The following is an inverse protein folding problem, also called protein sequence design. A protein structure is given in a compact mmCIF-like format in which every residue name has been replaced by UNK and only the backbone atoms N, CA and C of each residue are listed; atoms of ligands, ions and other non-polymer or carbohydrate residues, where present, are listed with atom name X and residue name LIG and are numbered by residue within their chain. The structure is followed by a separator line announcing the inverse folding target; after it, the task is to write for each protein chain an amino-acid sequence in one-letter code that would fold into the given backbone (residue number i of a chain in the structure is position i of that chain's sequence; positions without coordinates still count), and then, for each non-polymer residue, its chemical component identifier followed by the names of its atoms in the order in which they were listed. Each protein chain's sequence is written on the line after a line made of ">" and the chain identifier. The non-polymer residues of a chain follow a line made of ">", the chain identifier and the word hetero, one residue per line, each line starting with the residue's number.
data_IF_607898370085
#
_entry.id   IF_607898370085
#
_cell.length_a   1.000
_cell.length_b   1.000
_cell.length_c   1.000
_cell.angle_alpha   90.00
_cell.angle_beta   90.00
_cell.angle_gamma   90.00
#
_symmetry.space_group_name_H-M   'P 1'
#
loop_
_entity.id
_entity.type
_entity.pdbx_description
1 polymer ?
#
# COMPACT_ATOMS: atom_id res chain seq x y z
N UNK A 1 21.40 26.80 7.22
CA UNK A 1 21.14 27.48 6.74
C UNK A 1 19.79 27.03 7.98
N UNK A 2 19.19 27.99 8.72
CA UNK A 2 17.95 28.26 10.03
C UNK A 2 16.98 29.10 9.35
N UNK A 3 15.77 27.99 9.64
CA UNK A 3 14.18 29.11 9.52
C UNK A 3 14.32 29.92 10.72
N UNK A 4 14.05 31.20 10.66
CA UNK A 4 13.80 31.92 11.41
C UNK A 4 12.66 31.45 12.52
N UNK A 5 12.66 31.71 14.00
CA UNK A 5 11.51 31.54 14.76
C UNK A 5 10.38 32.20 14.85
N UNK A 6 10.53 33.46 14.35
CA UNK A 6 9.58 34.03 13.70
C UNK A 6 8.55 33.31 12.44
N UNK A 7 9.22 32.48 11.63
CA UNK A 7 8.23 31.90 10.65
C UNK A 7 7.59 30.75 10.91
N UNK A 8 8.25 30.12 11.68
CA UNK A 8 7.31 29.17 12.39
C UNK A 8 6.06 29.81 13.12
N UNK A 9 6.01 30.81 13.63
CA UNK A 9 4.86 31.09 14.39
C UNK A 9 3.98 31.91 13.46
N UNK A 10 4.07 32.75 12.20
CA UNK A 10 3.44 32.66 11.31
C UNK A 10 2.80 31.39 10.63
N UNK A 11 3.55 30.64 10.55
CA UNK A 11 3.08 29.54 10.07
C UNK A 11 1.83 28.96 11.11
N UNK A 12 1.98 28.74 12.17
CA UNK A 12 1.30 28.28 13.08
C UNK A 12 0.12 29.00 13.27
N UNK A 13 0.17 30.21 13.34
CA UNK A 13 -1.17 31.18 13.20
C UNK A 13 -1.98 31.14 12.47
N UNK A 14 -1.13 31.30 11.05
CA UNK A 14 -2.15 30.91 9.85
C UNK A 14 -2.81 29.43 9.90
N UNK A 15 -2.25 28.38 10.37
CA UNK A 15 -2.61 27.60 10.30
C UNK A 15 -4.20 27.14 11.47
N UNK A 16 -4.21 27.75 12.37
CA UNK A 16 -4.91 27.41 13.42
C UNK A 16 -5.93 28.84 13.45
N UNK A 17 -6.24 29.71 12.54
CA UNK A 17 -6.72 31.08 12.21
C UNK A 17 -8.08 30.64 12.07
N UNK A 18 -9.45 30.89 12.76
CA UNK A 18 -10.72 30.41 12.72
C UNK A 18 -10.99 30.78 11.46
N UNK A 19 -10.47 32.15 10.41
CA UNK A 19 -10.92 33.00 9.33
C UNK A 19 -10.41 32.07 8.28
N UNK A 20 -9.26 31.12 8.03
CA UNK A 20 -8.52 30.64 7.28
C UNK A 20 -9.62 29.26 6.42
N UNK A 21 -10.21 30.00 5.42
CA UNK A 21 -11.28 29.39 5.14
C UNK A 21 -10.70 28.06 4.02
N UNK A 22 -9.64 27.59 3.65
CA UNK A 22 -8.93 26.59 3.23
C UNK A 22 -8.90 25.31 4.65
N UNK A 23 -8.34 25.35 5.53
CA UNK A 23 -7.97 25.02 6.57
C UNK A 23 -9.67 24.58 7.12
N UNK A 24 -10.65 25.63 7.19
CA UNK A 24 -11.84 25.40 8.00
C UNK A 24 -12.56 24.37 7.57
N UNK A 25 -12.67 24.32 6.37
CA UNK A 25 -13.54 23.32 4.95
C UNK A 25 -13.05 21.95 5.59
N UNK A 26 -11.67 21.52 5.62
CA UNK A 26 -10.98 20.44 6.59
C UNK A 26 -11.79 20.00 7.91
N UNK A 27 -12.17 21.12 8.79
CA UNK A 27 -12.64 21.18 10.31
C UNK A 27 -13.84 20.74 9.81
N UNK A 28 -14.59 21.41 9.55
CA UNK A 28 -16.07 21.15 9.32
C UNK A 28 -16.66 19.95 8.46
N UNK A 29 -15.44 19.18 7.80
CA UNK A 29 -15.75 17.93 7.07
C UNK A 29 -15.44 16.58 8.23
N UNK A 30 -14.88 17.10 8.73
CA UNK A 30 -13.99 16.23 10.14
C UNK A 30 -15.28 16.57 10.80
N UNK A 31 -15.86 17.55 11.59
CA UNK A 31 -17.02 18.22 12.31
C UNK A 31 -18.44 17.24 11.76
N UNK A 32 -18.57 17.31 10.48
CA UNK A 32 -20.07 16.45 9.76
C UNK A 32 -20.16 14.74 10.09
N UNK A 33 -18.58 14.26 10.31
CA UNK A 33 -18.80 13.05 10.74
C UNK A 33 -18.56 12.72 12.05
N UNK A 34 -19.05 14.14 12.76
CA UNK A 34 -19.01 13.66 14.20
C UNK A 34 -17.50 13.60 15.47
N UNK A 35 -16.70 14.35 14.50
CA UNK A 35 -15.40 14.56 14.90
C UNK A 35 -14.37 13.38 15.01
N UNK A 36 -13.30 13.55 15.26
CA UNK A 36 -11.90 12.76 15.51
C UNK A 36 -12.50 11.34 16.34
N UNK A 37 -13.31 11.74 17.41
CA UNK A 37 -12.99 10.94 19.09
C UNK A 37 -14.36 9.83 18.12
N UNK A 38 -14.98 10.00 17.55
CA UNK A 38 -16.51 9.44 16.67
C UNK A 38 -15.84 8.89 15.49
N UNK A 39 -14.97 9.41 14.85
CA UNK A 39 -14.42 8.73 13.74
C UNK A 39 -13.57 7.25 14.22
N UNK A 40 -12.28 7.88 14.89
CA UNK A 40 -11.86 6.63 15.80
C UNK A 40 -12.84 5.51 15.91
N UNK A 41 -14.06 5.79 16.78
CA UNK A 41 -14.85 4.95 17.42
C UNK A 41 -15.67 3.88 16.19
N UNK A 42 -16.12 4.48 15.09
CA UNK A 42 -16.53 4.29 14.34
C UNK A 42 -15.65 3.22 13.00
N UNK A 43 -14.64 3.80 13.28
CA UNK A 43 -13.25 2.64 13.01
C UNK A 43 -13.02 1.75 13.33
N UNK A 44 -12.72 1.61 14.73
CA UNK A 44 -12.27 0.60 15.47
C UNK A 44 -13.58 -0.34 15.83
N UNK A 45 -14.67 -0.04 15.48
CA UNK A 45 -16.22 -0.78 15.52
C UNK A 45 -16.07 -1.53 13.98
N UNK A 46 -15.96 -0.64 13.09
CA UNK A 46 -16.12 -1.51 11.66
C UNK A 46 -15.03 -2.73 11.36
N UNK A 47 -14.00 -2.42 11.75
CA UNK A 47 -12.53 -3.12 11.71
C UNK A 47 -12.94 -4.47 12.46
N UNK A 48 -13.33 -4.86 13.11
CA UNK A 48 -13.48 -5.56 14.51
C UNK A 48 -14.17 -7.01 13.42
N UNK A 49 -12.81 -7.72 13.52
CA UNK A 49 -13.36 -9.11 12.86
C UNK A 49 -14.91 -9.62 13.17
N UNK A 50 -15.06 -10.02 14.24
CA UNK A 50 -16.33 -10.48 14.07
C UNK A 50 -17.67 -9.87 13.61
N UNK A 51 -17.59 -8.35 13.26
CA UNK A 51 -18.87 -7.42 13.01
C UNK A 51 -18.66 -7.13 11.16
N UNK A 52 -17.34 -7.86 11.10
CA UNK A 52 -17.05 -7.47 9.19
C UNK A 52 -17.44 -9.49 9.03
N UNK A 53 -17.42 -10.52 9.78
CA UNK A 53 -18.02 -11.26 9.29
C UNK A 53 -19.78 -11.70 9.41
N UNK A 54 -20.03 -11.33 10.58
CA UNK A 54 -20.92 -11.06 10.64
C UNK A 54 -22.15 -10.09 9.54
N UNK A 55 -21.41 -9.02 9.53
CA UNK A 55 -21.82 -8.09 8.04
C UNK A 55 -22.04 -9.14 6.85
N UNK A 56 -21.09 -9.64 6.19
CA UNK A 56 -20.69 -10.53 5.62
C UNK A 56 -21.53 -12.24 5.27
N UNK A 57 -22.41 -12.21 6.45
CA UNK A 57 -23.08 -13.01 7.06
C UNK A 57 -24.80 -12.41 6.66
N UNK A 58 -25.22 -11.40 7.14
CA UNK A 58 -26.28 -10.90 6.61
C UNK A 58 -26.62 -10.07 5.37
N UNK A 59 -25.24 -10.17 4.72
CA UNK A 59 -25.29 -9.05 3.16
C UNK A 59 -25.38 -10.75 2.55
N UNK A 60 -25.67 -12.33 3.13
CA UNK A 60 -25.03 -13.49 2.01
C UNK A 60 -24.81 -13.51 1.45
N UNK A 61 -23.28 -12.32 1.60
CA UNK A 61 -21.69 -13.18 0.42
C UNK A 61 -21.05 -14.25 0.66
N UNK A 62 -20.90 -14.38 -1.06
CA UNK A 62 -20.45 -16.19 -0.99
C UNK A 62 -18.85 -16.07 -0.24
N UNK A 63 -18.25 -14.66 0.38
CA UNK A 63 -17.03 -15.24 0.75
C UNK A 63 -17.12 -15.58 2.08
N UNK A 64 -17.98 -15.64 2.42
CA UNK A 64 -18.20 -16.15 3.88
C UNK A 64 -17.42 -17.47 3.98
N UNK A 65 -17.49 -18.16 3.55
CA UNK A 65 -16.95 -19.65 3.69
C UNK A 65 -15.44 -19.93 3.61
N UNK A 66 -14.80 -18.92 2.50
CA UNK A 66 -13.85 -18.62 2.22
C UNK A 66 -12.53 -18.10 3.28
N UNK A 67 -13.43 -16.61 4.36
CA UNK A 67 -12.50 -16.51 5.24
C UNK A 67 -12.44 -17.45 6.18
N UNK A 68 -14.09 -18.72 6.88
CA UNK A 68 -14.04 -19.58 7.62
C UNK A 68 -12.69 -20.77 7.39
N UNK A 69 -12.58 -20.83 5.85
CA UNK A 69 -11.37 -21.75 5.63
C UNK A 69 -10.18 -21.22 5.83
N UNK A 70 -10.37 -20.02 5.23
CA UNK A 70 -8.59 -19.19 5.82
C UNK A 70 -8.31 -19.40 6.82
N UNK A 71 -9.34 -18.81 7.61
CA UNK A 71 -8.94 -18.82 9.57
C UNK A 71 -9.33 -20.31 10.12
N UNK A 72 -9.46 -21.15 9.28
CA UNK A 72 -9.41 -22.95 9.50
C UNK A 72 -7.78 -23.05 9.26
N UNK A 73 -7.58 -22.87 8.04
CA UNK A 73 -6.38 -23.49 7.82
C UNK A 73 -5.02 -22.80 8.22
N UNK A 74 -5.34 -21.22 9.19
CA UNK A 74 -4.19 -20.50 9.80
C UNK A 74 -4.48 -21.21 11.24
N UNK A 75 -5.47 -21.77 11.51
CA UNK A 75 -5.68 -22.45 13.26
C UNK A 75 -5.00 -23.87 13.15
N UNK A 76 -4.84 -24.65 12.29
CA UNK A 76 -3.87 -25.74 11.38
C UNK A 76 -2.83 -25.59 11.22
N UNK A 77 -2.43 -24.44 11.55
CA UNK A 77 -0.91 -23.96 11.15
C UNK A 77 -0.35 -24.20 9.60
N UNK A 78 -1.37 -24.77 8.50
CA UNK A 78 -1.08 -25.13 7.14
C UNK A 78 -0.22 -24.11 6.44
N UNK A 79 0.21 -23.07 6.29
CA UNK A 79 1.14 -22.19 6.13
C UNK A 79 2.47 -22.62 6.50
N UNK A 80 3.36 -22.37 5.60
CA UNK A 80 4.86 -22.83 6.12
C UNK A 80 5.35 -22.04 7.22
N UNK A 81 5.93 -22.57 8.15
CA UNK A 81 7.01 -21.78 8.51
C UNK A 81 7.95 -21.06 8.26
N UNK A 82 8.15 -19.49 8.55
CA UNK A 82 9.45 -19.00 8.09
C UNK A 82 10.63 -20.06 8.47
N UNK A 83 10.67 -20.33 9.74
CA UNK A 83 11.73 -20.98 9.72
C UNK A 83 12.11 -22.46 8.95
N UNK A 84 10.74 -23.03 8.66
CA UNK A 84 10.96 -23.78 7.37
C UNK A 84 11.17 -23.89 6.35
N UNK A 85 10.75 -22.61 5.66
CA UNK A 85 11.33 -22.01 4.65
C UNK A 85 12.38 -21.14 4.78
N UNK A 86 12.68 -21.13 5.52
CA UNK A 86 14.83 -20.84 5.29
C UNK A 86 15.40 -21.80 5.60
N UNK A 87 14.85 -23.33 6.31
CA UNK A 87 15.70 -24.22 5.82
C UNK A 87 15.59 -25.24 4.57
N UNK A 88 14.60 -25.21 3.60
CA UNK A 88 14.36 -25.47 2.51
C UNK A 88 15.08 -24.73 1.25
N UNK A 89 15.37 -23.51 1.26
CA UNK A 89 15.82 -22.67 0.33
C UNK A 89 17.57 -22.44 0.89
N UNK A 90 18.14 -22.82 2.48
CA UNK A 90 19.49 -22.99 2.40
C UNK A 90 20.05 -24.73 2.61
N UNK A 91 19.25 -25.56 2.53
CA UNK A 91 19.91 -26.64 2.22
C UNK A 91 20.34 -27.25 3.93
N UNK A 92 20.07 -26.78 4.79
CA UNK A 92 20.73 -27.21 6.04
C UNK A 92 19.60 -25.85 7.33
N UNK A 93 19.93 -26.92 8.29
CA UNK A 93 19.09 -26.57 9.77
C UNK A 93 19.06 -25.16 9.53
N UNK A 94 17.62 -24.79 10.25
CA UNK A 94 17.74 -22.92 9.77
C UNK A 94 18.87 -22.11 10.27
N UNK A 95 19.86 -21.60 9.88
CA UNK A 95 20.45 -20.21 10.23
C UNK A 95 19.59 -19.21 10.83
N UNK A 96 20.15 -18.72 11.88
CA UNK A 96 19.43 -17.18 11.87
C UNK A 96 20.04 -15.75 10.75
N UNK A 97 18.96 -15.12 10.61
CA UNK A 97 19.38 -14.43 9.73
C UNK A 97 20.29 -13.23 9.67
N UNK A 98 21.60 -13.38 9.15
CA UNK A 98 22.85 -11.83 9.72
C UNK A 98 21.93 -10.74 9.29
N UNK A 99 21.34 -10.31 9.44
CA UNK A 99 20.45 -8.84 9.12
C UNK A 99 19.74 -8.91 10.61
N UNK A 100 19.47 -7.84 11.05
CA UNK A 100 18.69 -7.69 12.42
C UNK A 100 17.19 -7.65 11.69
N UNK A 101 16.30 -8.47 12.98
CA UNK A 101 14.98 -7.73 12.26
C UNK A 101 14.28 -6.19 12.08
N UNK A 102 14.81 -4.87 12.72
CA UNK A 102 14.67 -4.10 12.43
C UNK A 102 15.46 -3.40 10.85
N UNK A 103 16.14 -4.19 9.92
CA UNK A 103 16.38 -4.57 8.40
C UNK A 103 15.80 -5.17 7.53
N UNK A 104 14.73 -5.72 8.50
CA UNK A 104 13.96 -6.91 7.57
C UNK A 104 12.76 -5.88 6.45
N UNK A 105 13.25 -6.63 5.08
CA UNK A 105 12.41 -6.51 3.86
C UNK A 105 11.35 -6.98 4.03
N UNK A 106 10.15 -6.20 4.09
CA UNK A 106 8.53 -6.43 3.65
C UNK A 106 8.12 -7.07 2.20
N UNK A 107 7.72 -8.29 2.13
CA UNK A 107 7.30 -8.71 1.33
C UNK A 107 6.09 -8.04 0.87
N UNK A 108 5.74 -7.40 -0.38
CA UNK A 108 4.35 -6.40 -0.74
C UNK A 108 3.91 -7.11 -2.37
N UNK A 109 2.76 -7.69 -2.46
CA UNK A 109 2.19 -7.47 -3.74
C UNK A 109 1.57 -5.67 -4.07
N UNK A 110 1.71 -5.56 -5.01
CA UNK A 110 0.79 -4.73 -5.63
C UNK A 110 -0.50 -4.92 -6.61
N UNK A 111 -1.57 -4.54 -6.06
CA UNK A 111 -3.02 -4.32 -7.06
C UNK A 111 -3.37 -5.94 -7.13
N UNK A 112 -3.65 -6.10 -5.50
CA UNK A 112 -4.49 -7.13 -5.31
C UNK A 112 -6.06 -6.62 -5.36
N UNK A 113 -6.92 -6.61 -6.50
CA UNK A 113 -8.09 -6.26 -7.15
C UNK A 113 -8.97 -7.10 -6.10
N UNK A 114 -9.20 -8.51 -6.65
CA UNK A 114 -10.56 -9.15 -6.22
C UNK A 114 -10.09 -10.07 -5.09
N UNK A 115 -11.07 -10.17 -4.05
CA UNK A 115 -10.90 -11.34 -2.50
C UNK A 115 -10.93 -12.80 -3.23
N UNK A 116 -11.09 -13.60 -4.33
CA UNK A 116 -11.03 -14.77 -4.63
C UNK A 116 -9.71 -14.71 -5.12
N UNK A 117 -9.20 -14.09 -5.66
CA UNK A 117 -7.14 -13.90 -5.73
C UNK A 117 -7.07 -14.05 -5.00
N UNK A 118 -7.02 -13.49 -3.57
CA UNK A 118 -6.18 -13.66 -2.65
C UNK A 118 -6.23 -15.12 -1.97
N UNK A 119 -7.21 -15.89 -2.31
CA UNK A 119 -7.71 -17.25 -1.71
C UNK A 119 -7.05 -18.26 -2.48
N UNK A 120 -6.59 -17.74 -4.01
CA UNK A 120 -6.28 -18.49 -5.26
C UNK A 120 -4.55 -18.51 -4.47
N UNK A 121 -4.21 -17.12 -3.79
CA UNK A 121 -3.06 -16.83 -3.75
C UNK A 121 -2.35 -17.92 -2.16
N UNK A 122 -3.75 -17.79 -1.36
CA UNK A 122 -3.73 -18.66 0.01
C UNK A 122 -3.48 -20.05 -0.54
N UNK A 123 -4.32 -20.39 -1.47
CA UNK A 123 -4.58 -21.93 -1.68
C UNK A 123 -3.05 -22.26 -2.34
N UNK A 124 -2.15 -21.67 -3.05
CA UNK A 124 -1.56 -21.87 -3.81
C UNK A 124 -0.18 -22.13 -2.89
N UNK A 125 -0.18 -20.98 -1.87
CA UNK A 125 1.06 -20.71 -0.39
C UNK A 125 1.14 -21.89 0.30
N UNK A 126 -0.25 -22.61 0.28
CA UNK A 126 -0.14 -23.78 1.16
C UNK A 126 0.19 -25.29 0.28
N UNK A 127 -0.11 -25.13 -0.99
CA UNK A 127 -0.09 -26.17 -1.58
C UNK A 127 1.86 -26.15 -1.89
N UNK A 128 2.27 -25.50 -2.40
CA UNK A 128 3.52 -24.93 -2.70
C UNK A 128 4.47 -24.79 -1.71
N UNK A 129 4.14 -24.82 -0.43
CA UNK A 129 4.87 -23.94 0.74
C UNK A 129 5.44 -22.71 0.41
N UNK A 130 4.53 -22.05 -0.07
CA UNK A 130 5.28 -20.58 -0.75
C UNK A 130 4.78 -19.45 0.55
N UNK A 131 5.89 -18.52 0.88
CA UNK A 131 4.90 -17.61 1.37
C UNK A 131 4.43 -16.36 0.96
N UNK A 132 2.91 -15.59 1.97
CA UNK A 132 2.54 -14.88 1.82
C UNK A 132 2.59 -13.46 1.98
N UNK A 133 2.76 -12.43 1.11
CA UNK A 133 3.39 -11.23 1.24
C UNK A 133 3.06 -10.78 2.76
N UNK A 134 3.10 -9.67 3.48
CA UNK A 134 3.35 -8.74 4.68
C UNK A 134 2.39 -7.90 4.45
N UNK A 135 1.99 -7.29 3.17
CA UNK A 135 2.00 -6.29 2.53
C UNK A 135 0.92 -6.44 1.48
N UNK A 136 -0.36 -5.67 1.48
CA UNK A 136 -1.05 -6.02 0.00
C UNK A 136 -1.57 -4.28 -0.42
N UNK A 137 -1.30 -3.65 -1.96
CA UNK A 137 -1.89 -3.06 -2.45
C UNK A 137 -3.12 -2.90 -2.93
N UNK A 138 -4.60 -2.35 -3.15
CA UNK A 138 -5.17 -2.52 -3.78
C UNK A 138 -5.70 -1.07 -4.71
N UNK A 139 -5.62 -2.15 -5.86
CA UNK A 139 -5.79 -1.02 -6.89
C UNK A 139 -6.91 -1.56 -8.05
N UNK A 140 -8.34 -0.78 -7.20
CA UNK A 140 -9.92 -1.38 -8.29
C UNK A 140 -10.54 -0.41 -7.34
N UNK A 141 -11.31 0.31 -8.49
CA UNK A 141 -12.86 1.13 -7.59
C UNK A 141 -13.22 0.90 -6.47
N UNK A 142 -13.43 1.78 -5.72
CA UNK A 142 -13.97 1.73 -4.02
C UNK A 142 -15.48 1.21 -3.98
N UNK A 143 -16.24 1.95 -4.68
CA UNK A 143 -17.90 1.66 -5.10
C UNK A 143 -17.98 0.54 -5.96
N UNK A 144 -16.93 0.10 -6.89
CA UNK A 144 -17.27 -1.02 -7.34
C UNK A 144 -17.51 -2.45 -6.63
N UNK A 145 -15.78 -2.21 -5.32
CA UNK A 145 -15.49 -3.36 -4.43
C UNK A 145 -16.32 -3.41 -3.18
N UNK A 146 -16.77 -2.25 -3.15
CA UNK A 146 -17.98 -2.05 -1.31
C UNK A 146 -19.42 -2.49 -2.27
N UNK A 147 -19.94 -2.69 -3.39
CA UNK A 147 -20.86 -3.20 -3.68
C UNK A 147 -20.74 -4.83 -4.27
N UNK A 148 -19.61 -5.52 -4.18
CA UNK A 148 -19.43 -6.66 -4.71
C UNK A 148 -19.05 -7.65 -4.07
N UNK A 149 -20.91 -8.09 -3.65
CA UNK A 149 -20.94 -9.15 -2.89
C UNK A 149 -19.96 -9.03 -1.69
N UNK A 150 -20.03 -7.94 -0.76
CA UNK A 150 -18.84 -8.03 0.19
C UNK A 150 -17.04 -8.08 0.41
N UNK A 151 -16.65 -7.98 -1.45
CA UNK A 151 -15.60 -8.33 -1.64
C UNK A 151 -14.76 -7.38 -0.34
N UNK A 152 -14.70 -5.67 -0.35
CA UNK A 152 -14.20 -5.07 0.34
C UNK A 152 -14.39 -5.66 1.77
N UNK A 153 -15.33 -5.79 2.58
CA UNK A 153 -15.29 -6.53 3.59
C UNK A 153 -14.38 -7.60 3.89
N UNK A 154 -14.25 -8.55 2.86
CA UNK A 154 -13.88 -9.78 3.02
C UNK A 154 -12.28 -9.74 2.90
N UNK A 155 -11.68 -8.89 1.98
CA UNK A 155 -10.20 -8.34 1.93
C UNK A 155 -10.18 -7.81 3.32
N UNK A 156 -11.01 -7.27 3.69
CA UNK A 156 -10.26 -6.28 5.36
C UNK A 156 -10.33 -7.30 5.99
N UNK A 157 -11.50 -8.31 6.15
CA UNK A 157 -10.94 -9.57 7.19
C UNK A 157 -10.04 -10.58 6.70
N UNK A 158 -9.67 -10.75 5.63
CA UNK A 158 -8.83 -12.08 5.18
C UNK A 158 -7.35 -11.01 5.53
N UNK A 159 -7.16 -10.18 5.06
CA UNK A 159 -5.41 -9.55 5.59
C UNK A 159 -5.71 -9.71 6.99
N UNK A 160 -6.98 -9.25 8.01
CA UNK A 160 -6.40 -9.48 9.66
C UNK A 160 -5.95 -10.94 9.80
N UNK A 161 -7.27 -11.89 9.24
CA UNK A 161 -6.71 -13.38 9.53
C UNK A 161 -5.19 -13.48 9.25
N UNK A 162 -4.93 -13.19 7.95
CA UNK A 162 -3.23 -13.47 7.56
C UNK A 162 -2.60 -12.39 8.32
N UNK A 163 -3.24 -11.91 9.14
CA UNK A 163 -1.90 -11.02 9.66
C UNK A 163 -1.00 -9.83 9.10
N UNK A 164 -1.46 -9.49 7.86
CA UNK A 164 -1.19 -8.83 6.50
C UNK A 164 -1.56 -7.29 6.76
N UNK A 165 -1.09 -6.58 6.28
CA UNK A 165 -1.66 -4.78 6.17
C UNK A 165 -1.88 -4.31 4.49
N UNK A 166 -3.09 -3.82 4.19
CA UNK A 166 -3.49 -3.60 3.58
C UNK A 166 -3.83 -1.95 2.84
N UNK A 167 -3.56 -1.71 1.62
CA UNK A 167 -3.56 -0.41 1.61
C UNK A 167 -5.10 0.03 0.51
N UNK A 168 -5.84 0.75 0.14
CA UNK A 168 -6.75 0.58 -0.31
C UNK A 168 -6.56 2.01 -1.39
N UNK A 169 -6.91 2.16 -2.61
CA UNK A 169 -6.46 2.82 -3.50
C UNK A 169 -8.15 3.94 -3.73
N UNK A 170 -8.12 4.93 -3.81
CA UNK A 170 -9.78 6.25 -3.49
C UNK A 170 -9.98 6.29 -5.01
N UNK A 171 -11.29 6.01 -5.20
CA UNK A 171 -11.96 6.50 -6.92
C UNK A 171 -11.43 8.15 -7.04
N UNK A 172 -11.64 8.77 -6.14
CA UNK A 172 -11.02 10.74 -5.73
C UNK A 172 -9.87 10.35 -6.17
N UNK A 173 -9.26 9.52 -7.21
CA UNK A 173 -7.65 10.34 -8.02
C UNK A 173 -7.20 10.78 -8.77
N UNK A 174 -8.19 11.02 -9.68
CA UNK A 174 -8.16 12.31 -10.29
C UNK A 174 -7.75 11.20 -11.89
N UNK A 175 -7.63 10.23 -11.86
CA UNK A 175 -7.40 9.19 -13.20
C UNK A 175 -8.91 8.16 -13.18
N UNK A 176 -9.95 8.56 -12.68
CA UNK A 176 -11.63 8.06 -12.67
C UNK A 176 -12.81 8.70 -13.43
N UNK A 177 -12.04 9.35 -14.67
CA UNK A 177 -12.60 10.08 -15.06
C UNK A 177 -13.43 11.40 -14.98
N UNK A 178 -12.77 12.03 -13.75
CA UNK A 178 -13.23 13.01 -12.89
C UNK A 178 -12.52 14.80 -13.65
N UNK A 179 -11.36 14.05 -14.33
CA UNK A 179 -10.67 14.91 -15.03
C UNK A 179 -10.82 15.38 -15.99
N UNK A 180 -11.83 16.71 -16.99
CA UNK A 180 -12.02 16.45 -17.99
C UNK A 180 -11.41 16.82 -19.34
N UNK A 181 -10.34 17.25 -18.88
CA UNK A 181 -9.14 17.36 -19.33
C UNK A 181 -8.27 16.38 -19.44
N UNK A 182 -8.57 14.91 -19.73
CA UNK A 182 -7.77 13.87 -19.99
C UNK A 182 -8.20 13.17 -21.02
N UNK A 183 -7.72 13.44 -22.05
CA UNK A 183 -8.02 12.73 -23.79
C UNK A 183 -7.25 11.14 -23.75
N UNK A 184 -6.34 10.79 -22.84
CA UNK A 184 -5.79 9.58 -23.16
C UNK A 184 -4.33 10.01 -23.10
N UNK A 185 -3.20 8.73 -23.19
CA UNK A 185 -2.39 8.62 -22.84
C UNK A 185 -1.18 9.60 -23.52
N UNK A 186 -1.69 10.11 -24.66
CA UNK A 186 -1.02 11.47 -24.97
C UNK A 186 -0.94 12.36 -23.90
N UNK A 187 -2.09 12.57 -23.37
CA UNK A 187 -2.36 13.40 -22.29
C UNK A 187 -1.50 13.80 -20.99
N UNK A 188 -1.13 12.27 -20.93
CA UNK A 188 -0.45 11.98 -19.41
C UNK A 188 1.52 13.18 -19.67
N UNK A 189 1.59 13.68 -20.64
CA UNK A 189 2.71 14.49 -20.23
C UNK A 189 2.23 15.98 -19.67
N UNK A 190 1.28 16.24 -19.06
CA UNK A 190 0.65 17.13 -18.61
C UNK A 190 0.99 17.77 -17.13
N UNK A 191 1.53 16.84 -16.81
CA UNK A 191 1.23 17.66 -15.04
C UNK A 191 2.27 16.96 -14.41
N UNK A 192 4.01 17.57 -14.76
CA UNK A 192 5.08 16.88 -13.74
C UNK A 192 4.79 17.58 -12.46
N UNK A 193 4.89 16.39 -11.36
CA UNK A 193 5.08 16.48 -10.31
C UNK A 193 3.78 15.39 -9.72
N UNK A 194 2.77 15.06 -10.39
CA UNK A 194 1.38 14.13 -9.98
C UNK A 194 0.20 14.05 -11.19
N UNK A 195 -0.77 13.71 -10.53
CA UNK A 195 -1.73 13.22 -11.83
C UNK A 195 -2.46 14.81 -12.06
N UNK A 196 -2.49 15.28 -11.25
CA UNK A 196 -3.57 16.61 -11.58
C UNK A 196 -4.73 16.09 -11.14
N UNK A 197 -5.46 17.03 -10.28
CA UNK A 197 -6.89 16.99 -10.02
C UNK A 197 -7.79 17.93 -9.67
N UNK A 198 -9.34 17.96 -10.29
CA UNK A 198 -10.01 18.81 -10.33
C UNK A 198 -9.83 19.62 -8.64
N UNK A 199 -10.49 20.79 -8.38
CA UNK A 199 -10.20 21.64 -7.43
C UNK A 199 -10.62 21.41 -5.89
N UNK A 200 -12.17 20.69 -6.04
CA UNK A 200 -12.30 19.74 -4.62
C UNK A 200 -12.29 18.83 -4.13
N UNK A 201 -11.75 18.23 -5.07
CA UNK A 201 -10.96 16.63 -4.74
C UNK A 201 -9.78 16.64 -3.60
N UNK A 202 -9.11 17.66 -3.46
CA UNK A 202 -8.79 17.16 -1.79
C UNK A 202 -9.78 16.95 -0.54
N UNK A 203 -10.47 17.48 -0.56
CA UNK A 203 -12.19 17.45 0.26
C UNK A 203 -12.85 15.83 -0.20
N UNK A 204 -13.02 15.67 -1.42
CA UNK A 204 -13.78 15.13 -1.87
C UNK A 204 -13.15 13.35 -1.34
N UNK A 205 -11.74 13.60 -1.97
CA UNK A 205 -11.01 12.85 -1.14
C UNK A 205 -10.90 12.16 0.31
N UNK A 206 -10.96 13.40 0.80
CA UNK A 206 -11.20 13.09 2.44
C UNK A 206 -12.33 12.74 2.80
N UNK A 207 -13.59 12.51 1.99
CA UNK A 207 -14.71 12.83 2.71
C UNK A 207 -14.76 10.97 2.02
N UNK A 208 -14.59 10.86 1.06
CA UNK A 208 -14.54 9.28 0.81
C UNK A 208 -13.40 8.21 1.38
N UNK A 209 -12.74 8.77 1.73
CA UNK A 209 -11.88 8.40 3.09
C UNK A 209 -12.27 8.00 4.24
N UNK A 210 -12.81 8.96 4.98
CA UNK A 210 -13.66 9.00 5.54
C UNK A 210 -14.91 8.07 5.94
N UNK A 211 -15.60 8.15 4.96
CA UNK A 211 -16.75 6.80 4.17
C UNK A 211 -15.88 5.60 4.92
N UNK A 212 -14.96 4.90 4.05
CA UNK A 212 -14.57 3.63 3.98
C UNK A 212 -13.55 3.29 5.02
N UNK A 213 -13.10 4.42 5.84
CA UNK A 213 -12.74 4.46 7.17
C UNK A 213 -13.88 4.09 7.89
N UNK A 214 -14.58 4.57 8.56
CA UNK A 214 -15.88 4.53 9.36
C UNK A 214 -16.70 3.31 9.41
N UNK A 215 -17.03 3.30 8.08
CA UNK A 215 -18.20 2.03 7.73
C UNK A 215 -17.61 0.93 7.09
N UNK A 216 -16.04 0.26 7.00
CA UNK A 216 -15.31 -0.69 6.39
C UNK A 216 -14.38 -0.69 6.79
N UNK A 217 -13.85 -0.04 7.58
CA UNK A 217 -12.43 -0.39 8.60
C UNK A 217 -11.40 -0.44 7.88
N UNK A 218 -11.39 0.60 6.15
CA UNK A 218 -10.10 0.56 5.60
C UNK A 218 -9.00 1.67 6.91
N UNK A 219 -8.30 1.25 6.87
CA UNK A 219 -7.04 2.18 7.79
C UNK A 219 -6.14 2.86 6.74
N UNK A 220 -5.87 2.74 5.75
CA UNK A 220 -4.61 3.02 4.79
C UNK A 220 -5.36 2.93 3.36
N UNK A 221 -5.00 4.77 2.93
CA UNK A 221 -5.22 4.88 1.43
C UNK A 221 -4.08 4.89 0.83
N UNK A 222 -4.34 5.09 -0.63
CA UNK A 222 -3.26 5.71 -1.55
C UNK A 222 -3.12 7.02 -1.57
N UNK A 223 -2.26 7.77 -2.23
CA UNK A 223 -2.32 9.32 -2.49
C UNK A 223 -1.18 9.44 -3.15
N UNK A 224 -1.69 10.31 -4.10
CA UNK A 224 -1.14 10.92 -5.52
C UNK A 224 -0.99 12.46 -5.61
N UNK A 225 -1.61 13.15 -4.77
CA UNK A 225 -0.97 14.52 -5.40
C UNK A 225 -0.98 15.48 -3.63
N UNK A 226 -0.35 16.61 -4.18
CA UNK A 226 0.36 17.57 -2.70
C UNK A 226 -0.58 18.06 -1.84
N UNK A 227 -1.73 18.52 -2.66
CA UNK A 227 -3.75 18.72 -1.83
C UNK A 227 -3.81 17.86 -1.07
N UNK A 228 -4.15 16.77 -1.35
CA UNK A 228 -4.63 15.61 -0.57
C UNK A 228 -3.62 14.64 0.19
N UNK A 229 -2.16 14.87 -0.07
CA UNK A 229 -1.24 14.52 0.92
C UNK A 229 -1.11 15.51 2.20
N UNK A 230 -1.26 16.67 1.79
CA UNK A 230 -1.53 17.67 3.03
C UNK A 230 -2.76 17.29 3.74
N UNK A 231 -3.94 17.40 3.24
CA UNK A 231 -5.27 16.93 3.56
C UNK A 231 -5.22 15.84 4.56
N UNK A 232 -4.35 14.82 4.49
CA UNK A 232 -4.09 14.19 5.23
C UNK A 232 -3.38 14.14 6.56
N UNK A 233 -2.24 15.10 6.60
CA UNK A 233 -1.83 15.09 7.52
C UNK A 233 -2.46 16.03 8.38
N UNK A 234 -3.28 16.78 8.17
CA UNK A 234 -4.39 18.16 8.83
C UNK A 234 -5.25 16.73 9.69
N UNK A 235 -5.85 15.73 8.68
CA UNK A 235 -6.87 14.75 9.25
C UNK A 235 -6.00 13.78 10.47
N UNK A 236 -5.02 13.45 10.25
CA UNK A 236 -4.19 12.81 11.40
C UNK A 236 -3.82 14.30 12.36
N UNK A 237 -3.80 15.02 12.53
CA UNK A 237 -3.05 16.18 13.61
C UNK A 237 -4.38 16.86 13.97
N UNK A 238 -5.54 16.60 13.68
CA UNK A 238 -6.78 16.89 13.69
C UNK A 238 -7.37 15.79 15.22
N UNK A 239 -6.85 14.56 14.93
CA UNK A 239 -6.85 13.12 15.89
C UNK A 239 -7.72 12.04 15.00
N UNK A 240 -7.90 12.35 13.82
CA UNK A 240 -8.29 10.92 13.03
C UNK A 240 -7.04 9.64 12.91
N UNK A 241 -7.20 8.75 13.63
CA UNK A 241 -5.75 7.91 13.22
C UNK A 241 -5.32 7.16 12.13
N UNK A 242 -6.71 7.58 10.79
CA UNK A 242 -5.80 7.00 9.15
C UNK A 242 -4.79 7.73 9.03
N UNK A 243 -4.01 6.61 8.56
CA UNK A 243 -2.53 6.58 7.73
C UNK A 243 -3.10 6.61 6.18
N UNK A 244 -2.00 6.85 5.47
CA UNK A 244 -1.88 6.75 4.71
C UNK A 244 -0.09 6.40 3.62
N UNK A 245 -0.36 5.96 2.36
CA UNK A 245 1.01 5.86 1.44
C UNK A 245 1.40 6.68 0.38
N UNK A 246 2.19 6.95 0.06
CA UNK A 246 2.14 8.07 -1.47
C UNK A 246 2.74 6.72 -2.36
N UNK A 247 1.78 7.22 -3.79
CA UNK A 247 2.26 6.52 -5.08
C UNK A 247 3.09 6.93 -5.88
N UNK A 248 3.72 5.81 -6.44
CA UNK A 248 5.06 6.22 -7.56
C UNK A 248 3.80 7.30 -8.50
N UNK A 249 3.09 7.79 -8.73
CA UNK A 249 2.91 8.84 -9.30
C UNK A 249 2.82 10.19 -8.80
N UNK A 250 3.12 10.04 -7.85
CA UNK A 250 3.80 11.45 -7.17
C UNK A 250 5.13 12.09 -7.46
N UNK A 251 6.54 10.86 -7.91
CA UNK A 251 7.08 11.27 -7.98
C UNK A 251 8.26 11.67 -7.40
N UNK A 252 8.51 10.43 -5.84
CA UNK A 252 9.46 10.82 -5.53
C UNK A 252 10.98 10.43 -6.26
N UNK A 253 11.96 10.76 -7.13
CA UNK A 253 12.09 11.15 -7.76
C UNK A 253 14.08 10.72 -7.46
N UNK A 254 14.06 11.84 -6.62
CA UNK A 254 15.70 12.50 -6.13
C UNK A 254 15.53 12.91 -4.19
N UNK A 255 16.34 12.77 -3.81
CA UNK A 255 17.03 13.11 -2.73
C UNK A 255 15.68 14.22 -1.86
N UNK A 256 15.96 15.57 -2.82
CA UNK A 256 15.32 16.91 -2.59
C UNK A 256 14.12 16.37 -2.47
N UNK A 257 13.20 15.49 -3.40
CA UNK A 257 12.19 15.35 -3.34
C UNK A 257 11.30 14.71 -2.43
N UNK A 258 12.12 13.51 -1.90
CA UNK A 258 12.12 12.80 -0.70
C UNK A 258 12.35 13.70 0.48
N UNK A 259 13.53 14.70 0.80
CA UNK A 259 13.74 15.63 1.52
C UNK A 259 12.60 16.15 2.10
N UNK A 260 11.76 16.89 0.47
CA UNK A 260 10.49 17.83 0.94
C UNK A 260 9.48 17.34 1.42
N UNK A 261 9.50 15.67 1.28
CA UNK A 261 7.99 14.66 1.48
C UNK A 261 8.20 14.39 3.24
N UNK A 262 9.50 14.21 3.41
CA UNK A 262 9.38 13.75 5.30
C UNK A 262 10.17 15.24 6.06
N UNK A 263 10.22 16.28 5.72
CA UNK A 263 10.08 17.23 5.89
C UNK A 263 8.53 17.64 6.41
N UNK A 264 7.76 17.42 5.39
CA UNK A 264 6.41 17.69 5.55
C UNK A 264 5.61 16.63 6.65
N UNK A 265 5.91 15.35 6.55
CA UNK A 265 5.62 14.35 7.87
C UNK A 265 5.93 14.66 8.60
N UNK A 266 7.71 15.49 9.10
CA UNK A 266 7.62 15.85 10.43
C UNK A 266 7.04 16.87 10.45
N UNK A 267 6.94 17.81 10.32
CA UNK A 267 5.78 19.13 10.27
C UNK A 267 4.56 19.24 11.29
N UNK A 268 3.76 17.87 10.85
CA UNK A 268 2.34 17.44 10.92
C UNK A 268 2.33 16.60 11.79
N UNK A 269 3.53 16.27 12.25
CA UNK A 269 3.99 14.78 13.39
C UNK A 269 3.03 15.48 14.59
N UNK A 270 2.23 14.41 15.11
CA UNK A 270 1.53 14.61 16.54
C UNK A 270 2.75 14.39 17.52
N UNK A 271 2.47 14.90 18.91
CA UNK A 271 3.53 15.78 19.68
C UNK A 271 4.14 14.04 20.66
N UNK A 272 3.78 13.36 20.25
CA UNK A 272 4.22 11.75 20.46
C UNK A 272 5.41 11.60 19.48
N UNK A 273 5.04 12.31 17.87
CA UNK A 273 6.05 12.10 16.91
C UNK A 273 5.60 10.93 16.07
N UNK A 274 4.18 10.86 15.94
CA UNK A 274 3.76 9.84 14.88
C UNK A 274 3.04 10.57 13.59
N UNK A 275 3.59 9.97 13.01
CA UNK A 275 2.75 10.70 11.57
C UNK A 275 1.96 9.25 10.68
N UNK A 276 1.19 10.00 9.84
CA UNK A 276 -0.14 9.78 8.91
C UNK A 276 0.44 8.64 7.40
N UNK A 277 1.88 9.16 7.62
CA UNK A 277 2.60 8.67 6.41
C UNK A 277 3.37 7.33 6.71
N UNK A 278 2.49 6.84 6.42
CA UNK A 278 3.00 5.01 6.79
C UNK A 278 4.27 4.66 5.76
N UNK A 279 3.76 4.89 4.31
CA UNK A 279 5.15 4.83 3.73
C UNK A 279 5.25 5.43 2.01
N UNK A 280 6.07 5.37 1.06
CA UNK A 280 5.85 5.97 0.12
C UNK A 280 6.53 5.05 -0.85
N UNK A 281 6.35 5.20 -2.40
CA UNK A 281 6.86 4.97 -3.23
C UNK A 281 7.99 5.37 -3.97
N UNK A 282 9.31 5.29 -4.44
CA UNK A 282 10.02 5.70 -5.02
C UNK A 282 9.47 5.98 -6.20
N UNK A 283 9.97 7.11 -7.33
CA UNK A 283 9.99 6.59 -8.61
C UNK A 283 10.87 5.71 -9.00
N UNK A 284 10.62 4.53 -10.45
CA UNK A 284 11.02 3.36 -11.00
C UNK A 284 12.68 4.21 -11.44
N UNK A 285 12.94 5.59 -11.78
CA UNK A 285 14.21 6.09 -12.03
C UNK A 285 15.46 6.05 -10.75
N UNK A 286 14.74 6.13 -9.70
CA UNK A 286 16.02 6.05 -8.53
C UNK A 286 16.78 4.99 -8.46
N UNK A 287 18.25 5.52 -7.76
CA UNK A 287 19.22 4.23 -7.72
C UNK A 287 19.13 4.13 -6.19
N UNK A 288 20.23 3.28 -5.93
CA UNK A 288 20.82 2.75 -4.67
C UNK A 288 21.02 4.16 -4.05
N UNK A 289 21.85 4.51 -4.88
CA UNK A 289 22.35 5.98 -4.13
C UNK A 289 21.47 6.84 -3.60
N UNK A 290 20.22 7.67 -3.99
CA UNK A 290 19.41 7.79 -3.75
C UNK A 290 18.29 7.79 -2.65
N UNK A 291 18.20 6.20 -2.50
CA UNK A 291 18.24 5.64 -1.42
C UNK A 291 18.58 6.00 -0.36
N UNK A 292 19.58 5.48 -0.47
CA UNK A 292 20.55 5.89 0.44
C UNK A 292 20.73 7.60 1.31
N UNK A 293 20.48 8.00 0.28
CA UNK A 293 20.54 9.83 0.87
C UNK A 293 19.39 9.61 1.39
N UNK A 294 18.25 9.69 0.59
CA UNK A 294 17.03 9.24 1.20
C UNK A 294 16.93 8.49 3.43
N UNK A 295 17.21 7.92 2.94
CA UNK A 295 17.48 6.79 4.46
C UNK A 295 18.29 7.68 5.48
N UNK A 296 19.54 8.37 5.36
CA UNK A 296 19.65 9.34 5.83
C UNK A 296 19.14 10.42 6.60
N UNK A 297 18.22 10.98 5.15
CA UNK A 297 17.11 12.06 6.04
C UNK A 297 15.97 11.38 6.82
N UNK A 298 15.59 10.66 6.45
CA UNK A 298 14.62 9.79 7.00
C UNK A 298 15.17 9.43 8.57
N UNK A 299 16.00 9.07 9.12
CA UNK A 299 17.00 8.79 10.17
C UNK A 299 17.18 10.33 10.54
N UNK A 300 17.66 11.08 10.39
CA UNK A 300 17.70 12.46 10.87
C UNK A 300 16.20 12.84 11.31
N UNK A 301 15.12 12.62 10.60
CA UNK A 301 13.76 13.26 10.77
C UNK A 301 13.30 12.74 12.23
N UNK A 302 14.08 11.22 12.30
CA UNK A 302 13.02 10.25 13.32
C UNK A 302 12.14 9.55 12.84
N UNK A 303 11.83 9.51 11.38
CA UNK A 303 10.92 8.95 10.73
C UNK A 303 11.35 7.47 9.92
N UNK A 304 12.60 6.79 11.01
CA UNK A 304 12.76 5.48 10.21
C UNK A 304 12.05 4.67 10.61
N UNK A 305 11.41 4.40 11.89
CA UNK A 305 9.96 3.47 11.37
C UNK A 305 8.98 3.65 11.60
N UNK A 306 9.11 4.84 11.32
CA UNK A 306 6.87 5.27 10.66
C UNK A 306 7.31 5.67 9.19
N UNK A 307 8.01 5.29 8.35
CA UNK A 307 8.22 5.84 7.15
C UNK A 307 8.94 4.91 6.29
N UNK A 308 7.85 3.91 5.78
CA UNK A 308 8.41 2.40 4.74
C UNK A 308 8.73 3.24 3.18
N UNK A 309 10.31 2.83 3.29
CA UNK A 309 10.69 3.07 1.58
C UNK A 309 10.03 1.84 0.96
N UNK A 310 9.26 1.89 -0.52
CA UNK A 310 8.57 1.30 -1.01
C UNK A 310 9.11 0.90 -1.92
N UNK A 311 9.65 -0.50 -2.38
CA UNK A 311 10.57 -0.39 -3.29
C UNK A 311 10.04 -1.43 -4.54
N UNK A 312 9.96 -0.74 -5.96
CA UNK A 312 9.61 -1.69 -6.83
C UNK A 312 10.83 -2.94 -7.54
N UNK A 313 10.67 -3.88 -7.42
CA UNK A 313 11.66 -5.52 -7.60
C UNK A 313 10.87 -5.59 -9.16
N UNK A 314 9.83 -5.83 -9.21
CA UNK A 314 9.52 -6.38 -10.55
C UNK A 314 8.17 -5.02 -10.89
N UNK A 315 8.44 -4.72 -12.02
CA UNK A 315 7.30 -3.39 -12.40
C UNK A 315 6.30 -4.29 -13.55
N UNK A 316 4.93 -4.04 -13.61
CA UNK A 316 3.79 -4.53 -14.93
C UNK A 316 4.96 -4.49 -16.20
N UNK A 317 4.25 -5.67 -16.92
CA UNK A 317 5.34 -6.07 -18.22
C UNK A 317 5.47 -4.33 -19.56
N UNK A 318 3.65 -3.88 -19.44
CA UNK A 318 3.41 -2.59 -20.63
C UNK A 318 3.30 -1.42 -19.39
N UNK A 319 3.86 -0.73 -20.29
CA UNK A 319 3.31 0.76 -20.01
C UNK A 319 4.30 1.84 -19.06
N UNK A 320 4.36 0.97 -18.00
CA UNK A 320 4.75 2.17 -16.88
C UNK A 320 6.68 2.46 -16.92
N UNK A 321 7.12 1.03 -17.63
CA UNK A 321 8.69 1.29 -17.80
C UNK A 321 9.27 0.28 -18.62
N UNK A 322 10.22 0.57 -19.10
CA UNK A 322 11.31 0.08 -19.68
C UNK A 322 11.42 -1.65 -19.08
N UNK A 323 11.42 -2.19 -19.98
CA UNK A 323 11.83 -3.82 -19.54
C UNK A 323 12.97 -4.19 -20.74
N UNK A 324 13.59 -5.37 -19.60
CA UNK A 324 13.18 -5.98 -18.48
C UNK A 324 13.82 -4.92 -16.87
N UNK A 325 12.78 -4.74 -16.51
CA UNK A 325 12.49 -3.99 -15.02
C UNK A 325 12.93 -5.63 -13.86
N UNK A 326 14.01 -5.77 -13.22
CA UNK A 326 13.97 -6.64 -12.22
C UNK A 326 15.05 -6.23 -11.75
N UNK A 327 15.01 -5.20 -10.33
CA UNK A 327 15.52 -4.86 -9.31
C UNK A 327 15.92 -5.62 -7.80
N UNK A 328 16.09 -6.41 -8.29
CA UNK A 328 16.37 -7.79 -7.73
C UNK A 328 17.83 -7.71 -6.81
N UNK A 329 18.76 -7.21 -7.63
CA UNK A 329 20.28 -7.58 -7.37
C UNK A 329 20.37 -6.53 -6.08
N UNK A 330 19.66 -5.11 -6.77
CA UNK A 330 19.89 -3.58 -6.45
C UNK A 330 19.07 -4.20 -4.68
N UNK A 331 17.69 -4.30 -4.75
CA UNK A 331 17.48 -4.49 -3.63
C UNK A 331 17.97 -5.65 -2.67
N UNK A 332 18.79 -6.74 -2.70
CA UNK A 332 20.25 -7.63 -2.02
C UNK A 332 21.02 -6.13 -1.52
N UNK A 333 21.74 -5.36 -2.34
CA UNK A 333 22.55 -4.45 -1.96
C UNK A 333 22.16 -3.59 -0.61
N UNK A 334 20.80 -2.87 -1.26
CA UNK A 334 20.16 -2.04 -0.27
C UNK A 334 19.81 -2.17 1.24
N UNK A 335 19.34 -3.45 1.18
CA UNK A 335 18.83 -4.43 1.92
C UNK A 335 19.81 -4.66 3.63
N UNK A 336 21.06 -4.34 3.36
CA UNK A 336 22.06 -4.90 3.87
C UNK A 336 22.51 -3.63 4.98
N UNK A 337 21.84 -2.21 4.44
CA UNK A 337 22.44 -0.65 5.10
C UNK A 337 21.06 0.14 4.93
N UNK A 338 20.02 -0.37 4.55
CA UNK A 338 18.90 0.60 4.71
C UNK A 338 17.39 -0.16 5.40
N UNK A 339 17.70 0.04 6.42
CA UNK A 339 16.24 -0.78 6.79
C UNK A 339 14.79 0.10 6.78
N UNK A 340 13.86 -0.79 7.33
CA UNK A 340 12.06 -0.39 6.82
C UNK A 340 12.46 -0.21 5.67
N UNK A 341 12.27 -0.98 4.38
CA UNK A 341 11.99 -1.31 3.34
C UNK A 341 11.17 -2.37 2.92
N UNK A 342 10.06 -2.00 1.59
CA UNK A 342 9.42 -3.11 1.34
C UNK A 342 9.87 -3.61 0.09
N UNK A 343 10.31 -4.38 -0.38
CA UNK A 343 10.09 -5.67 -1.86
C UNK A 343 8.87 -5.49 -2.67
N UNK A 344 8.31 -4.42 -3.46
CA UNK A 344 7.36 -4.18 -4.03
C UNK A 344 7.25 -5.40 -5.34
N UNK A 345 6.37 -6.16 -5.66
CA UNK A 345 5.74 -6.88 -7.02
C UNK A 345 4.78 -6.10 -7.45
N UNK A 346 4.58 -5.54 -8.48
CA UNK A 346 3.52 -4.60 -9.60
C UNK A 346 3.27 -6.09 -10.62
N UNK A 347 4.32 -6.70 -11.22
CA UNK A 347 4.14 -7.93 -12.32
C UNK A 347 5.34 -8.91 -11.97
N UNK A 348 5.14 -10.12 -12.54
CA UNK A 348 5.91 -10.83 -12.80
C UNK A 348 7.27 -10.83 -13.04
N UNK A 349 8.28 -12.00 -13.17
CA UNK A 349 9.49 -12.36 -13.67
C UNK A 349 9.73 -12.10 -15.04
N UNK A 350 10.61 -10.81 -15.46
CA UNK A 350 10.45 -10.33 -17.24
C UNK A 350 10.50 -12.04 -17.56
N UNK A 351 11.23 -12.37 -17.38
CA UNK A 351 11.40 -14.19 -18.44
C UNK A 351 10.15 -14.79 -18.80
N UNK A 352 8.94 -14.72 -17.71
CA UNK A 352 7.83 -15.23 -17.39
C UNK A 352 6.73 -14.74 -18.53
N UNK A 353 6.87 -13.08 -18.01
CA UNK A 353 6.18 -11.73 -18.33
C UNK A 353 6.14 -12.12 -20.09
N UNK A 354 7.39 -12.30 -20.76
CA UNK A 354 7.34 -12.24 -21.88
C UNK A 354 6.66 -13.01 -22.78
N UNK A 355 6.46 -14.08 -21.93
CA UNK A 355 6.03 -15.17 -22.85
C UNK A 355 4.20 -15.38 -22.53
N UNK A 356 3.99 -14.77 -21.92
CA UNK A 356 2.56 -14.78 -21.55
C UNK A 356 1.66 -14.25 -23.02
N UNK A 357 0.39 -14.54 -22.97
CA UNK A 357 -0.58 -14.24 -23.86
C UNK A 357 -0.75 -13.07 -23.59
N UNK A 358 -0.86 -12.71 -22.28
CA UNK A 358 -1.62 -11.71 -21.76
C UNK A 358 -0.51 -11.25 -20.46
N UNK A 359 0.27 -10.34 -21.12
CA UNK A 359 1.52 -10.30 -20.18
C UNK A 359 0.74 -8.91 -19.13
N UNK A 360 1.30 -8.67 -17.89
CA UNK A 360 0.52 -7.75 -17.09
C UNK A 360 0.83 -6.17 -17.78
N UNK A 361 -0.66 -5.29 -17.54
CA UNK A 361 -0.26 -4.04 -17.93
C UNK A 361 -0.82 -2.95 -16.68
N UNK A 362 -0.04 -2.18 -16.17
CA UNK A 362 -0.60 -0.93 -15.35
C UNK A 362 -1.67 -0.47 -16.12
N UNK A 363 -2.42 -0.91 -16.83
CA UNK A 363 -3.57 -0.28 -17.54
C UNK A 363 -4.53 -0.67 -17.58
N UNK A 364 -4.51 -2.50 -17.01
CA UNK A 364 -5.56 -3.26 -16.79
C UNK A 364 -6.10 -2.87 -15.01
N UNK A 365 -5.57 -1.89 -14.59
CA UNK A 365 -6.05 -1.66 -13.30
C UNK A 365 -7.16 -0.62 -12.91
N UNK A 366 -7.14 -0.06 -14.32
CA UNK A 366 -8.65 1.00 -14.37
C UNK A 366 -9.36 -0.01 -15.42
N UNK A 367 -9.57 -1.22 -15.82
CA UNK A 367 -10.95 -1.71 -16.31
C UNK A 367 -11.72 -1.77 -15.28
N UNK A 368 -13.09 -1.40 -15.35
CA UNK A 368 -14.39 -2.33 -14.44
C UNK A 368 -14.41 -3.43 -14.51
N UNK A 369 -14.87 -4.52 -13.46
CA UNK A 369 -14.86 -5.57 -13.56
C UNK A 369 -16.37 -6.17 -15.01
N UNK A 370 -17.05 -5.02 -15.39
CA UNK A 370 -18.12 -6.35 -16.16
C UNK A 370 -17.38 -5.93 -17.49
N UNK A 371 -16.33 -4.93 -17.77
CA UNK A 371 -15.27 -4.94 -18.70
C UNK A 371 -14.49 -6.40 -19.27
N UNK A 372 -13.66 -6.74 -17.88
CA UNK A 372 -13.38 -7.64 -17.92
C UNK A 372 -13.59 -8.99 -17.73
N UNK A 373 -15.05 -9.29 -17.37
CA UNK A 373 -15.63 -10.47 -17.57
C UNK A 373 -16.22 -10.08 -19.09
N UNK A 374 -16.88 -9.01 -19.86
CA UNK A 374 -17.04 -9.24 -21.29
C UNK A 374 -16.11 -9.66 -21.82
N UNK A 375 -14.54 -9.32 -21.42
CA UNK A 375 -13.71 -9.24 -22.43
C UNK A 375 -13.06 -10.51 -22.10
N UNK A 376 -13.76 -11.33 -21.16
CA UNK A 376 -13.26 -12.38 -20.70
C UNK A 376 -11.54 -12.69 -20.41
N UNK A 377 -11.50 -11.65 -19.52
CA UNK A 377 -9.89 -11.58 -19.09
C UNK A 377 -9.78 -11.92 -17.52
N UNK A 378 -10.41 -12.34 -16.99
CA UNK A 378 -10.65 -13.07 -15.58
C UNK A 378 -9.59 -13.84 -15.10
N UNK A 379 -9.33 -14.63 -16.20
CA UNK A 379 -8.56 -15.71 -15.89
C UNK A 379 -6.76 -15.78 -16.40
N UNK A 380 -7.09 -14.28 -17.43
CA UNK A 380 -5.74 -13.94 -17.38
C UNK A 380 -5.08 -12.81 -16.72
N UNK A 381 -6.08 -12.08 -15.95
CA UNK A 381 -5.44 -10.95 -14.82
C UNK A 381 -5.45 -11.77 -13.33
N UNK A 382 -5.93 -12.78 -13.22
CA UNK A 382 -5.49 -13.81 -12.04
C UNK A 382 -4.89 -14.61 -12.25
N UNK A 383 -3.72 -15.08 -13.53
CA UNK A 383 -3.07 -15.36 -14.08
C UNK A 383 -1.89 -14.21 -13.19
N UNK A 384 -1.71 -13.40 -14.07
CA UNK A 384 -0.76 -12.02 -14.04
C UNK A 384 -0.44 -11.71 -11.88
N UNK A 385 -1.70 -11.53 -11.67
CA UNK A 385 -1.98 -11.53 -10.00
C UNK A 385 -1.31 -12.59 -9.42
N UNK A 386 -1.17 -14.16 -9.78
CA UNK A 386 -0.33 -15.15 -9.39
C UNK A 386 0.86 -15.27 -9.86
N UNK A 387 1.34 -14.49 -10.78
CA UNK A 387 3.03 -14.35 -11.25
C UNK A 387 3.56 -13.60 -10.06
N UNK A 388 2.97 -12.26 -9.86
CA UNK A 388 3.27 -11.44 -8.98
C UNK A 388 3.75 -12.08 -7.29
N UNK A 389 2.87 -12.84 -7.00
CA UNK A 389 3.28 -13.98 -5.54
C UNK A 389 4.36 -14.72 -6.38
N UNK A 390 4.65 -15.17 -7.41
CA UNK A 390 5.76 -15.94 -7.93
C UNK A 390 7.13 -15.33 -7.85
N UNK A 391 7.34 -13.89 -7.98
CA UNK A 391 8.19 -12.79 -7.91
C UNK A 391 8.46 -12.85 -6.53
N UNK A 392 7.20 -12.60 -5.45
CA UNK A 392 7.85 -12.31 -4.00
C UNK A 392 8.51 -13.40 -3.41
N UNK A 393 7.81 -14.43 -4.06
CA UNK A 393 8.60 -15.82 -3.65
C UNK A 393 10.33 -15.69 -4.14
N UNK A 394 10.24 -15.64 -5.28
CA UNK A 394 11.76 -15.48 -5.65
C UNK A 394 12.76 -14.74 -4.98
N UNK A 395 12.08 -13.69 -4.34
CA UNK A 395 12.30 -12.82 -3.44
C UNK A 395 13.09 -12.77 -2.06
N UNK A 396 11.64 -13.59 -1.55
CA UNK A 396 12.02 -14.53 -0.61
C UNK A 396 13.36 -15.53 -0.58
N UNK A 397 13.41 -15.91 -1.40
CA UNK A 397 14.11 -17.07 -1.41
C UNK A 397 15.65 -16.41 -1.49
N UNK A 398 15.46 -15.55 -2.53
CA UNK A 398 17.33 -14.76 -2.72
C UNK A 398 17.41 -13.61 -1.20
N UNK A 399 16.87 -13.09 -0.34
CA UNK A 399 16.70 -12.76 0.86
C UNK A 399 16.99 -13.62 1.86
N UNK A 400 16.80 -14.80 1.68
CA UNK A 400 17.41 -16.07 2.48
C UNK A 400 18.42 -16.18 2.35
N UNK A 401 18.65 -16.63 1.00
CA UNK A 401 20.31 -16.92 0.84
C UNK A 401 20.95 -15.63 0.98
N UNK A 402 20.95 -14.53 0.93
CA UNK A 402 22.24 -13.72 1.31
C UNK A 402 21.74 -13.24 2.62
N UNK A 403 21.34 -14.23 3.69
CA UNK A 403 20.78 -13.79 5.06
C UNK A 403 20.41 -12.82 5.68
N UNK A 404 19.43 -11.97 4.64
CA UNK A 404 18.80 -10.87 5.05
C UNK A 404 17.00 -11.30 5.29
N UNK A 405 16.79 -10.45 7.06
CA UNK A 405 15.55 -10.92 7.53
C UNK A 405 14.91 -10.38 6.76
N UNK A 406 13.46 -11.16 6.43
CA UNK A 406 12.26 -10.31 5.39
C UNK A 406 11.26 -10.55 7.15
N UNK A 407 9.96 -9.88 5.98
CA UNK A 407 8.54 -9.64 6.65
C UNK A 407 7.51 -10.17 5.91
N UNK A 408 7.61 -11.61 6.00
CA UNK A 408 5.90 -12.11 5.50
C UNK A 408 4.45 -11.66 6.10
N UNK A 409 3.25 -12.43 6.08
CA UNK A 409 2.29 -12.82 6.71
C UNK A 409 2.29 -13.46 8.09
N UNK A 410 1.58 -12.72 8.97
CA UNK A 410 2.13 -13.46 10.53
C UNK A 410 1.26 -14.73 10.91
N UNK A 411 0.83 -15.23 9.38
CA UNK A 411 0.69 -16.70 9.43
C UNK A 411 1.65 -17.53 9.22
N UNK A 412 2.93 -17.05 8.75
CA UNK A 412 3.97 -17.79 8.78
C UNK A 412 4.97 -18.28 9.73
N UNK A 413 4.17 -17.65 10.98
CA UNK A 413 5.06 -17.82 12.71
C UNK A 413 6.52 -17.37 12.34
N UNK A 414 6.23 -15.85 13.24
CA UNK A 414 7.73 -14.92 13.31
C UNK A 414 7.36 -13.92 14.34
N UNK A 415 6.86 -13.64 15.91
CA UNK A 415 6.76 -12.94 17.11
C UNK A 415 7.91 -12.07 16.20
#
# INVERSE_FOLDING_TARGET
>A
MRIAPQRWRELNDFLVDPANAVLGRVVELVERFGGPDEINRKHAAARKLPNLLRRLEDEKSPYRAELDWLAARKAERAFVPLAEHRARVLGTPAARPKTARRSAVTLEISALQFFPWLVAEARRAIERRELMPGRYIRVRCMKEQAADRGDLPAVVAAVQILGASCVETLDTKGTDGSNVHLGGPATITGYFGGVGQPNDHALAWAEEFLHYYTEYGVSQALNVNAGTILVAYLLYKLGVDATFKISVFMGNDNPYSVLWTLLAARLFARPDGSTPLAGFNFANSVNNETVRQASAVRRALGLEKAVRFEHHIVETWKSIVVQPYDRLDELLELAADVPNISAKHEGGVPAVERELEHPSDILDYFLPKAEIERLGLMPALERNYLEKHAAVNRTADALTRAGIALVAAAVHGGG
#
